data_IF_158891247780
#
_entry.id   IF_158891247780
#
_cell.length_a   1.000
_cell.length_b   1.000
_cell.length_c   1.000
_cell.angle_alpha   90.00
_cell.angle_beta   90.00
_cell.angle_gamma   90.00
#
_symmetry.space_group_name_H-M   'P 1'
#
loop_
_entity.id
_entity.type
_entity.pdbx_description
1 polymer ?
#
# COMPACT_ATOMS: atom_id res chain seq x y z
N UNK A 1 -8.45 9.27 58.44
CA UNK A 1 -8.26 9.45 59.54
C UNK A 1 -9.13 11.26 59.71
N UNK A 2 -10.12 11.39 60.14
CA UNK A 2 -10.67 12.78 60.06
C UNK A 2 -10.80 13.29 61.58
N UNK A 3 -9.18 14.32 61.55
CA UNK A 3 -10.09 15.39 62.80
C UNK A 3 -11.07 15.61 63.15
N UNK A 4 -11.54 15.32 63.67
CA UNK A 4 -12.59 16.79 64.49
C UNK A 4 -12.31 17.82 64.74
N UNK A 5 -12.65 18.78 64.25
CA UNK A 5 -11.70 20.78 64.39
C UNK A 5 -12.35 20.75 65.92
N UNK A 6 -11.38 20.70 66.92
CA UNK A 6 -12.23 21.31 68.70
C UNK A 6 -12.84 22.61 68.44
N UNK A 7 -14.04 22.81 68.02
CA UNK A 7 -14.37 23.94 68.62
C UNK A 7 -14.66 24.07 70.00
N UNK A 8 -13.22 25.71 70.45
CA UNK A 8 -13.44 25.95 71.23
C UNK A 8 -14.35 27.31 71.05
N UNK A 9 -15.25 27.19 72.07
CA UNK A 9 -16.47 28.31 72.57
C UNK A 9 -16.07 29.58 73.03
N UNK A 10 -15.80 30.41 72.03
CA UNK A 10 -15.45 32.12 72.91
C UNK A 10 -15.85 31.97 74.17
N UNK A 11 -14.98 32.48 74.95
CA UNK A 11 -15.74 33.06 76.69
C UNK A 11 -16.03 33.68 76.61
N UNK A 12 -16.80 34.90 75.61
CA UNK A 12 -18.11 36.03 75.96
C UNK A 12 -19.11 34.82 75.75
N UNK A 13 -19.56 34.23 74.95
CA UNK A 13 -20.49 32.80 74.77
C UNK A 13 -20.83 32.05 76.18
N UNK A 14 -20.08 31.29 76.15
CA UNK A 14 -19.71 30.58 77.23
C UNK A 14 -19.90 31.49 79.19
N UNK A 15 -19.73 32.51 78.98
CA UNK A 15 -20.32 32.99 80.41
C UNK A 15 -21.38 34.06 80.38
N UNK A 16 -22.04 34.09 78.46
CA UNK A 16 -23.61 34.05 78.88
C UNK A 16 -24.37 32.96 78.50
N UNK A 17 -23.99 31.89 78.11
CA UNK A 17 -24.99 30.73 77.79
C UNK A 17 -25.22 29.70 79.03
N UNK A 18 -24.01 29.83 80.19
CA UNK A 18 -23.49 29.37 81.04
C UNK A 18 -22.58 27.76 80.32
N UNK A 19 -22.16 26.65 81.21
CA UNK A 19 -21.48 25.63 80.40
C UNK A 19 -22.58 24.70 79.63
N UNK A 20 -23.67 24.33 80.42
CA UNK A 20 -24.35 23.70 79.67
C UNK A 20 -25.14 24.11 78.41
N UNK A 21 -24.78 25.50 78.59
CA UNK A 21 -25.54 26.14 77.28
C UNK A 21 -24.65 25.90 75.73
N UNK A 22 -23.42 26.69 76.44
CA UNK A 22 -22.16 26.27 75.84
C UNK A 22 -21.50 24.76 75.30
N UNK A 23 -21.78 23.66 75.95
CA UNK A 23 -21.69 22.04 75.26
C UNK A 23 -22.78 21.74 74.37
N UNK A 24 -24.23 22.46 74.29
CA UNK A 24 -24.83 22.36 73.88
C UNK A 24 -25.15 22.49 72.44
N UNK A 25 -24.50 23.71 72.66
CA UNK A 25 -23.81 24.72 71.19
C UNK A 25 -22.88 23.86 70.62
N UNK A 26 -22.32 23.51 71.05
CA UNK A 26 -20.76 22.99 70.35
C UNK A 26 -21.47 21.31 69.75
N UNK A 27 -22.34 20.55 70.46
CA UNK A 27 -23.30 19.69 69.96
C UNK A 27 -23.94 19.73 68.45
N UNK A 28 -24.73 21.24 68.66
CA UNK A 28 -25.05 21.52 67.74
C UNK A 28 -24.46 21.79 66.20
N UNK A 29 -23.69 22.45 66.39
CA UNK A 29 -22.41 22.95 65.29
C UNK A 29 -21.97 21.55 64.87
N UNK A 30 -20.94 20.87 65.91
CA UNK A 30 -20.48 19.26 65.50
C UNK A 30 -21.97 18.72 64.38
N UNK A 31 -23.23 18.37 64.79
CA UNK A 31 -23.89 17.71 64.03
C UNK A 31 -24.20 18.54 63.07
N UNK A 32 -24.44 19.79 62.73
CA UNK A 32 -25.02 20.75 61.81
C UNK A 32 -23.41 20.53 60.83
N UNK A 33 -22.26 20.78 61.02
CA UNK A 33 -20.57 20.24 60.26
C UNK A 33 -21.04 18.89 60.21
N UNK A 34 -21.47 17.52 60.70
CA UNK A 34 -21.42 16.56 60.06
C UNK A 34 -22.39 16.10 58.95
N UNK A 35 -23.67 16.97 59.11
CA UNK A 35 -24.48 16.73 58.08
C UNK A 35 -24.31 17.19 57.09
N UNK A 36 -23.65 18.80 56.96
CA UNK A 36 -23.07 19.39 55.76
C UNK A 36 -22.28 18.76 55.33
N UNK A 37 -20.98 18.55 55.51
CA UNK A 37 -20.08 16.90 55.22
C UNK A 37 -20.66 16.19 54.18
N UNK A 38 -21.54 15.26 55.00
CA UNK A 38 -22.25 14.37 54.42
C UNK A 38 -22.54 14.60 53.35
N UNK A 39 -23.67 15.84 53.49
CA UNK A 39 -24.59 15.68 52.14
C UNK A 39 -23.48 16.95 51.54
N UNK A 40 -22.46 17.71 51.71
CA UNK A 40 -21.26 17.62 50.31
C UNK A 40 -20.79 16.37 49.57
N UNK A 41 -20.42 15.25 50.30
CA UNK A 41 -20.08 14.11 49.66
C UNK A 41 -21.12 13.57 49.18
N UNK A 42 -22.20 12.97 49.27
CA UNK A 42 -23.30 12.74 48.77
C UNK A 42 -23.37 13.49 47.40
N UNK A 43 -23.61 14.99 47.58
CA UNK A 43 -23.92 15.73 46.43
C UNK A 43 -22.45 15.67 45.70
N UNK A 44 -21.56 15.88 45.52
CA UNK A 44 -20.31 15.98 44.87
C UNK A 44 -20.03 14.51 44.06
N UNK A 45 -19.96 13.39 44.81
CA UNK A 45 -19.99 12.13 44.38
C UNK A 45 -21.66 11.81 43.52
N UNK A 46 -22.78 12.09 43.62
CA UNK A 46 -23.61 12.14 42.43
C UNK A 46 -23.22 13.32 41.10
N UNK A 47 -22.90 14.12 41.40
CA UNK A 47 -22.49 14.88 40.58
C UNK A 47 -21.11 14.22 39.16
N UNK A 48 -20.70 13.85 40.07
CA UNK A 48 -19.46 13.04 39.61
C UNK A 48 -19.43 12.14 38.95
N UNK A 49 -20.64 11.25 39.21
CA UNK A 49 -20.65 9.92 38.75
C UNK A 49 -21.82 10.35 37.38
N UNK A 50 -22.44 11.58 37.46
CA UNK A 50 -23.36 12.14 36.42
C UNK A 50 -22.81 12.64 35.34
N UNK A 51 -21.91 12.91 35.61
CA UNK A 51 -20.67 13.70 34.68
C UNK A 51 -20.03 12.74 33.99
N UNK A 52 -19.66 11.79 34.59
CA UNK A 52 -18.38 10.69 34.06
C UNK A 52 -19.19 9.92 33.51
N UNK A 53 -20.27 9.42 33.65
CA UNK A 53 -21.59 8.76 32.43
C UNK A 53 -21.98 9.60 31.39
N UNK A 54 -21.77 10.90 31.38
CA UNK A 54 -22.37 11.74 30.03
C UNK A 54 -20.78 11.67 29.14
N UNK A 55 -19.58 11.85 29.47
CA UNK A 55 -18.03 11.63 29.25
C UNK A 55 -17.92 10.39 28.43
N UNK A 56 -18.22 9.27 29.26
CA UNK A 56 -17.99 8.09 29.11
C UNK A 56 -18.93 7.90 28.05
N UNK A 57 -20.47 8.32 27.71
CA UNK A 57 -21.30 7.78 26.64
C UNK A 57 -20.53 8.83 25.51
N UNK A 58 -20.56 10.46 25.67
CA UNK A 58 -20.03 11.13 24.60
C UNK A 58 -18.71 10.33 23.85
N UNK A 59 -17.92 9.55 24.82
CA UNK A 59 -16.31 8.78 24.01
C UNK A 59 -17.02 7.71 23.26
N UNK A 60 -17.90 7.09 23.92
CA UNK A 60 -18.18 5.72 23.47
C UNK A 60 -19.08 6.01 22.05
N UNK A 61 -19.65 7.40 21.89
CA UNK A 61 -20.48 7.69 20.35
C UNK A 61 -19.28 8.18 19.35
N UNK A 62 -18.27 8.95 19.29
CA UNK A 62 -17.17 9.71 19.02
C UNK A 62 -16.58 8.17 18.18
N UNK A 63 -16.15 7.66 19.03
CA UNK A 63 -15.11 6.03 19.38
C UNK A 63 -16.10 5.58 17.97
N UNK A 64 -17.02 5.15 18.23
CA UNK A 64 -18.26 4.18 17.00
C UNK A 64 -18.09 5.35 15.96
N UNK A 65 -18.38 6.83 16.24
CA UNK A 65 -18.54 7.28 14.79
C UNK A 65 -17.09 7.17 13.95
N UNK A 66 -16.22 7.60 14.22
CA UNK A 66 -14.76 7.34 14.00
C UNK A 66 -14.38 6.25 13.13
N UNK A 67 -14.32 5.10 14.10
CA UNK A 67 -14.98 3.65 13.90
C UNK A 67 -15.32 3.32 12.20
N UNK A 68 -16.47 3.92 12.66
CA UNK A 68 -17.12 3.82 11.28
C UNK A 68 -16.84 4.30 10.13
N UNK A 69 -16.14 5.68 9.97
CA UNK A 69 -15.39 7.00 8.72
C UNK A 69 -14.43 6.12 8.22
N UNK A 70 -13.47 5.56 9.07
CA UNK A 70 -12.30 5.00 8.91
C UNK A 70 -12.79 3.58 8.37
N UNK A 71 -13.62 2.52 8.81
CA UNK A 71 -13.95 1.52 7.91
C UNK A 71 -14.97 1.97 6.54
N UNK A 72 -15.72 3.16 5.89
CA UNK A 72 -15.79 3.43 5.17
C UNK A 72 -14.75 3.69 3.92
N UNK A 73 -13.80 4.75 4.67
CA UNK A 73 -12.78 5.00 3.51
C UNK A 73 -11.67 4.08 3.59
N UNK A 74 -11.47 2.84 4.23
CA UNK A 74 -10.62 1.97 4.18
C UNK A 74 -11.56 0.60 3.18
N UNK A 75 -13.26 0.59 2.88
CA UNK A 75 -13.67 0.35 1.92
C UNK A 75 -13.30 1.17 0.26
N UNK A 76 -13.59 2.07 0.58
CA UNK A 76 -13.41 3.02 -0.52
C UNK A 76 -12.09 3.18 -1.46
N UNK A 77 -11.03 2.91 -0.69
CA UNK A 77 -9.16 2.64 -0.48
C UNK A 77 -9.39 1.52 -1.63
N UNK A 78 -9.92 0.25 -0.48
CA UNK A 78 -10.00 -1.05 -1.31
C UNK A 78 -10.57 -1.19 -2.84
N UNK A 79 -11.49 -0.92 -2.86
CA UNK A 79 -12.38 -0.28 -4.17
C UNK A 79 -11.56 0.47 -5.36
N UNK A 80 -11.20 1.65 -4.92
CA UNK A 80 -10.63 2.00 -5.75
C UNK A 80 -9.21 1.31 -6.32
N UNK A 81 -8.38 0.44 -5.78
CA UNK A 81 -7.08 -0.59 -5.71
C UNK A 81 -7.43 -1.69 -6.65
N UNK A 82 -9.18 -2.06 -6.45
CA UNK A 82 -9.49 -3.20 -7.13
C UNK A 82 -9.51 -2.88 -8.58
N UNK A 83 -10.01 -1.50 -8.95
CA UNK A 83 -10.16 -0.72 -10.02
C UNK A 83 -8.80 -0.67 -11.03
N UNK A 84 -7.85 -0.44 -10.19
CA UNK A 84 -6.35 0.37 -10.81
C UNK A 84 -6.07 -1.35 -11.13
N UNK A 85 -5.94 -2.52 -10.35
CA UNK A 85 -5.62 -3.92 -10.72
C UNK A 85 -6.16 -4.12 -11.77
N UNK A 86 -7.57 -3.96 -12.38
CA UNK A 86 -8.32 -4.41 -13.43
C UNK A 86 -7.81 -3.72 -14.64
N UNK A 87 -7.97 -2.42 -14.25
CA UNK A 87 -6.98 -1.70 -15.37
C UNK A 87 -5.58 -1.81 -15.85
N UNK A 88 -5.05 -1.93 -15.09
CA UNK A 88 -3.17 -2.46 -15.04
C UNK A 88 -3.46 -3.86 -16.05
N UNK A 89 -4.00 -4.87 -15.10
CA UNK A 89 -4.19 -6.35 -15.53
C UNK A 89 -4.90 -5.99 -17.65
N UNK A 90 -6.17 -4.91 -18.01
CA UNK A 90 -6.42 -4.80 -18.91
C UNK A 90 -5.53 -3.92 -20.26
N UNK A 91 -4.06 -2.81 -19.56
CA UNK A 91 -3.74 -2.68 -20.31
C UNK A 91 -2.09 -3.66 -20.07
N UNK A 92 -2.09 -4.44 -19.85
CA UNK A 92 -1.07 -5.53 -19.96
C UNK A 92 -1.70 -6.19 -20.96
N UNK A 93 -2.54 -7.02 -20.97
CA UNK A 93 -3.03 -7.92 -22.03
C UNK A 93 -3.02 -7.38 -23.21
N UNK A 94 -3.60 -6.13 -23.24
CA UNK A 94 -3.38 -5.09 -24.43
C UNK A 94 -2.11 -4.81 -25.13
N UNK A 95 -1.22 -4.56 -23.91
CA UNK A 95 0.56 -4.95 -24.73
C UNK A 95 0.98 -6.11 -25.06
N UNK A 96 0.39 -6.96 -24.57
CA UNK A 96 0.77 -8.53 -24.82
C UNK A 96 0.62 -8.86 -26.25
N UNK A 97 -0.67 -8.57 -26.57
CA UNK A 97 -1.57 -9.07 -27.76
C UNK A 97 -0.51 -7.88 -29.22
N UNK A 98 -0.40 -6.66 -28.62
CA UNK A 98 0.37 -5.85 -29.62
C UNK A 98 1.67 -6.24 -29.80
N UNK A 99 2.64 -6.50 -28.83
CA UNK A 99 3.65 -7.90 -28.88
C UNK A 99 3.77 -8.76 -29.99
N UNK A 100 2.79 -9.45 -30.01
CA UNK A 100 1.71 -10.76 -30.74
C UNK A 100 1.87 -9.72 -31.67
N UNK A 101 1.29 -9.49 -32.09
CA UNK A 101 1.52 -8.67 -33.38
C UNK A 101 2.81 -8.72 -34.31
N UNK A 102 3.15 -7.67 -33.26
CA UNK A 102 4.41 -7.20 -33.97
C UNK A 102 5.70 -8.44 -34.43
N UNK A 103 5.61 -10.36 -33.16
CA UNK A 103 6.72 -10.64 -33.79
C UNK A 103 5.33 -11.53 -35.00
N UNK A 104 4.56 -11.33 -35.42
CA UNK A 104 3.63 -11.98 -36.38
C UNK A 104 4.43 -11.46 -37.53
N UNK A 105 4.52 -10.19 -37.39
CA UNK A 105 5.28 -9.35 -38.73
C UNK A 105 6.78 -9.80 -38.80
N UNK A 106 7.75 -9.77 -37.44
CA UNK A 106 8.74 -10.02 -37.72
C UNK A 106 9.10 -11.62 -38.67
N UNK A 107 8.11 -12.69 -38.41
CA UNK A 107 8.20 -13.75 -38.44
C UNK A 107 7.84 -14.16 -40.86
N UNK A 108 7.16 -12.88 -41.08
CA UNK A 108 7.06 -12.96 -42.02
C UNK A 108 7.86 -12.09 -43.18
N UNK A 109 8.46 -11.00 -42.19
CA UNK A 109 10.27 -10.49 -42.59
C UNK A 109 11.18 -11.45 -43.02
N UNK A 110 11.26 -12.36 -41.81
CA UNK A 110 12.03 -13.55 -41.93
C UNK A 110 11.92 -14.77 -42.98
N UNK A 111 10.55 -14.77 -43.51
CA UNK A 111 10.40 -15.44 -44.19
C UNK A 111 10.87 -15.27 -45.38
N UNK A 112 10.44 -13.91 -46.43
CA UNK A 112 10.88 -13.13 -47.29
C UNK A 112 12.64 -12.55 -47.57
N UNK A 113 13.02 -12.69 -46.52
CA UNK A 113 14.56 -12.57 -46.08
C UNK A 113 15.18 -13.88 -46.58
N UNK A 114 14.42 -14.79 -46.18
CA UNK A 114 14.79 -16.56 -46.12
C UNK A 114 14.15 -16.74 -47.49
N UNK A 115 13.67 -16.27 -48.14
CA UNK A 115 13.12 -16.63 -50.02
C UNK A 115 14.23 -15.90 -50.65
N UNK A 116 14.40 -14.85 -50.47
CA UNK A 116 15.60 -13.65 -51.08
C UNK A 116 17.22 -14.21 -51.14
N UNK A 117 17.34 -15.01 -49.88
CA UNK A 117 18.57 -15.92 -49.79
C UNK A 117 18.95 -16.83 -50.62
N UNK A 118 17.19 -17.77 -50.42
CA UNK A 118 17.23 -19.29 -51.55
C UNK A 118 17.94 -19.12 -52.90
N UNK A 119 16.97 -17.62 -53.26
CA UNK A 119 17.19 -17.17 -54.74
C UNK A 119 18.43 -16.44 -55.02
N UNK A 120 19.16 -15.81 -54.05
CA UNK A 120 20.68 -15.52 -54.44
C UNK A 120 21.36 -16.59 -54.29
N UNK A 121 21.20 -17.91 -53.38
CA UNK A 121 21.84 -18.97 -53.36
C UNK A 121 21.80 -19.84 -54.68
N UNK A 122 20.79 -19.94 -55.08
CA UNK A 122 20.45 -20.42 -56.65
C UNK A 122 21.52 -19.88 -57.72
N UNK A 123 21.22 -18.07 -57.75
CA UNK A 123 21.86 -17.59 -59.32
C UNK A 123 23.33 -17.65 -58.65
N UNK A 124 24.02 -17.97 -57.64
CA UNK A 124 25.40 -18.43 -57.30
C UNK A 124 25.95 -19.82 -57.88
N UNK A 125 24.84 -20.30 -57.61
CA UNK A 125 25.22 -21.99 -58.22
C UNK A 125 25.64 -21.91 -59.44
N UNK A 126 24.31 -21.41 -60.48
CA UNK A 126 23.98 -20.95 -61.43
C UNK A 126 25.26 -20.30 -62.35
N UNK A 127 25.54 -19.26 -61.92
CA UNK A 127 27.05 -18.32 -62.41
C UNK A 127 28.16 -19.45 -61.93
N UNK A 128 29.00 -19.71 -60.48
CA UNK A 128 29.82 -20.83 -60.38
C UNK A 128 29.65 -21.79 -61.58
N UNK A 129 28.92 -22.75 -61.65
CA UNK A 129 28.09 -23.34 -63.16
C UNK A 129 29.17 -23.23 -64.14
N UNK A 130 28.88 -21.65 -64.58
CA UNK A 130 28.79 -21.11 -66.09
C UNK A 130 30.58 -20.95 -65.62
N UNK A 131 31.04 -20.39 -64.85
CA UNK A 131 32.17 -19.89 -64.50
C UNK A 131 33.34 -21.12 -65.05
N UNK A 132 33.13 -22.13 -64.23
CA UNK A 132 33.33 -23.00 -64.15
C UNK A 132 33.94 -23.82 -65.77
N UNK A 133 32.58 -24.05 -66.34
CA UNK A 133 32.47 -24.24 -67.88
C UNK A 133 33.69 -23.49 -68.73
N UNK A 134 33.32 -21.94 -68.88
CA UNK A 134 34.05 -21.10 -69.65
C UNK A 134 35.62 -21.35 -69.11
N UNK A 135 35.85 -21.36 -68.10
CA UNK A 135 37.74 -21.62 -67.54
C UNK A 135 38.30 -23.25 -67.61
N UNK A 136 37.19 -24.01 -67.71
CA UNK A 136 37.98 -25.23 -68.69
C UNK A 136 37.63 -25.03 -70.03
N UNK A 137 36.90 -24.14 -71.18
CA UNK A 137 36.59 -23.93 -71.62
C UNK A 137 37.95 -23.80 -73.17
N UNK A 138 38.56 -22.61 -72.10
CA UNK A 138 39.56 -21.22 -72.06
C UNK A 138 40.34 -22.43 -72.00
N UNK A 139 40.88 -22.83 -70.83
CA UNK A 139 42.20 -23.63 -70.66
C UNK A 139 42.65 -25.08 -71.12
N UNK A 140 41.67 -26.04 -71.04
CA UNK A 140 41.85 -27.29 -72.15
C UNK A 140 42.08 -27.47 -73.14
N UNK A 141 42.27 -26.34 -74.10
CA UNK A 141 43.11 -26.45 -75.59
C UNK A 141 44.68 -26.04 -75.53
N UNK A 142 44.80 -25.75 -74.64
CA UNK A 142 46.10 -24.77 -74.33
C UNK A 142 47.02 -26.12 -73.78
N UNK A 143 46.30 -26.54 -72.79
CA UNK A 143 46.74 -27.89 -72.19
C UNK A 143 47.00 -29.47 -72.92
N UNK A 144 46.30 -29.46 -73.93
CA UNK A 144 46.22 -30.15 -75.24
C UNK A 144 47.27 -30.18 -76.44
N UNK A 145 47.86 -28.59 -76.45
CA UNK A 145 48.37 -28.26 -77.13
C UNK A 145 49.98 -28.25 -77.04
N UNK A 146 49.89 -27.82 -75.14
CA UNK A 146 51.48 -28.40 -74.91
C UNK A 146 51.30 -29.81 -74.51
N UNK A 147 50.61 -30.63 -74.39
CA UNK A 147 50.83 -32.14 -74.11
C UNK A 147 51.35 -32.88 -75.74
N UNK A 148 50.81 -32.63 -76.86
CA UNK A 148 51.19 -32.61 -77.99
C UNK A 148 52.76 -32.61 -78.69
N UNK A 149 52.94 -30.65 -77.73
CA UNK A 149 54.41 -30.59 -78.40
C UNK A 149 55.23 -31.42 -77.38
N UNK A 150 54.93 -31.71 -75.81
CA UNK A 150 55.65 -32.60 -75.24
C UNK A 150 55.76 -34.26 -75.93
N UNK A 151 55.09 -34.87 -76.18
CA UNK A 151 54.88 -36.48 -76.56
C UNK A 151 55.28 -36.14 -78.04
N UNK A 152 55.05 -35.50 -79.32
CA UNK A 152 55.27 -35.12 -80.35
C UNK A 152 57.26 -35.37 -80.71
N UNK A 153 57.27 -34.90 -79.74
CA UNK A 153 59.52 -34.75 -79.61
C UNK A 153 60.06 -35.55 -78.89
N UNK A 154 59.18 -37.49 -78.74
CA UNK A 154 59.72 -38.52 -78.30
C UNK A 154 59.50 -39.24 -79.32
#
# INVERSE_FOLDING_TARGET
MSTEPILLVPKALRNSLGEEGAEALVGLINQANAGGRKFMEEFVSERFEKRLMEETGKLRLELKEETGKLRLEIKEETGKLWIAIAELRAEMHAGFMGIQEQFKDVYKEIAKLHAAISDVHKSISVQTRWMIGTTIAAVFPIYLALFKLVFAVK
#
